data_IF_938605283859
#
_entry.id   IF_938605283859
#
_cell.length_a   1.000
_cell.length_b   1.000
_cell.length_c   1.000
_cell.angle_alpha   90.00
_cell.angle_beta   90.00
_cell.angle_gamma   90.00
#
_symmetry.space_group_name_H-M   'P 1'
#
loop_
_entity.id
_entity.type
_entity.pdbx_description
1 polymer ?
#
# COMPACT_ATOMS: atom_id res chain seq x y z
N UNK A 1 -7.08 -20.83 -7.61
CA UNK A 1 -8.28 -20.32 -8.42
C UNK A 1 -8.21 -19.14 -8.83
N UNK A 2 -7.80 -17.95 -8.29
CA UNK A 2 -7.57 -16.44 -8.95
C UNK A 2 -6.58 -16.65 -10.15
N UNK A 3 -5.52 -17.10 -9.77
CA UNK A 3 -4.38 -17.12 -11.03
C UNK A 3 -4.62 -17.97 -11.88
N UNK A 4 -5.57 -19.28 -12.11
CA UNK A 4 -5.97 -19.79 -13.02
C UNK A 4 -7.01 -19.14 -13.92
N UNK A 5 -7.70 -18.48 -13.06
CA UNK A 5 -8.87 -17.65 -14.28
C UNK A 5 -7.78 -16.23 -14.85
N UNK A 6 -7.25 -15.82 -14.07
CA UNK A 6 -6.56 -14.43 -14.67
C UNK A 6 -5.45 -15.33 -15.89
N UNK A 7 -4.95 -16.62 -15.94
CA UNK A 7 -4.19 -17.09 -17.32
C UNK A 7 -5.09 -17.45 -18.44
N UNK A 8 -6.23 -18.38 -17.51
CA UNK A 8 -7.53 -18.47 -18.92
C UNK A 8 -8.00 -17.93 -19.57
N UNK A 9 -8.28 -16.24 -19.07
CA UNK A 9 -9.16 -15.36 -19.47
C UNK A 9 -7.64 -14.43 -20.26
N UNK A 10 -6.46 -14.59 -19.67
CA UNK A 10 -5.12 -13.95 -20.94
C UNK A 10 -5.07 -14.50 -22.22
N UNK A 11 -5.16 -16.19 -21.70
CA UNK A 11 -5.52 -17.05 -23.37
C UNK A 11 -6.41 -17.02 -24.15
N UNK A 12 -7.46 -16.82 -23.80
CA UNK A 12 -8.82 -16.33 -24.59
C UNK A 12 -8.46 -15.15 -25.20
N UNK A 13 -8.00 -13.97 -24.37
CA UNK A 13 -8.36 -12.77 -25.37
C UNK A 13 -6.93 -12.79 -25.91
N UNK A 14 -6.01 -13.32 -25.85
CA UNK A 14 -4.96 -13.23 -26.62
C UNK A 14 -5.07 -14.25 -28.02
N UNK A 15 -6.08 -15.27 -28.01
CA UNK A 15 -6.59 -15.91 -28.97
C UNK A 15 -7.43 -14.54 -30.15
N UNK A 16 -8.13 -13.65 -29.54
CA UNK A 16 -8.79 -12.81 -30.00
C UNK A 16 -8.10 -11.85 -30.45
N UNK A 17 -6.59 -11.54 -30.55
CA UNK A 17 -5.53 -10.37 -31.12
C UNK A 17 -5.65 -9.42 -30.23
N UNK A 18 -6.51 -9.12 -29.26
CA UNK A 18 -7.70 -7.90 -28.96
C UNK A 18 -6.40 -6.36 -28.78
N UNK A 19 -5.31 -6.81 -28.12
CA UNK A 19 -4.04 -5.51 -28.78
C UNK A 19 -3.82 -4.96 -29.91
N UNK A 20 -3.44 -6.47 -30.64
CA UNK A 20 -2.95 -6.31 -32.08
C UNK A 20 -4.36 -5.57 -33.43
N UNK A 21 -5.42 -6.08 -33.06
CA UNK A 21 -6.64 -5.40 -32.96
C UNK A 21 -7.07 -3.73 -33.08
N UNK A 22 -6.69 -3.64 -31.72
CA UNK A 22 -7.21 -2.69 -30.79
C UNK A 22 -6.15 -1.46 -31.83
N UNK A 23 -4.82 -2.10 -31.58
CA UNK A 23 -3.17 -1.10 -32.44
C UNK A 23 -3.58 -0.71 -33.72
N UNK A 24 -4.70 -1.80 -34.27
CA UNK A 24 -5.15 -1.45 -35.77
C UNK A 24 -6.29 -0.54 -35.52
N UNK A 25 -7.41 -0.37 -35.09
CA UNK A 25 -8.29 0.42 -34.95
C UNK A 25 -7.82 1.86 -34.51
N UNK A 26 -6.92 1.76 -33.53
CA UNK A 26 -6.44 3.69 -33.72
C UNK A 26 -4.89 3.93 -34.37
N UNK A 27 -4.76 3.65 -35.67
CA UNK A 27 -4.15 3.80 -36.57
C UNK A 27 -5.30 4.14 -37.69
N UNK A 28 -6.25 3.17 -38.41
CA UNK A 28 -7.09 3.39 -38.97
C UNK A 28 -8.40 4.76 -39.08
N UNK A 29 -8.66 4.71 -38.05
CA UNK A 29 -10.12 5.42 -37.79
C UNK A 29 -10.07 5.99 -35.99
N UNK A 30 -9.13 6.96 -35.72
CA UNK A 30 -8.79 7.82 -34.55
C UNK A 30 -9.50 8.56 -34.06
N UNK A 31 -10.59 9.80 -34.64
CA UNK A 31 -11.17 10.60 -34.16
C UNK A 31 -12.51 10.37 -33.82
N UNK A 32 -13.25 9.22 -34.48
CA UNK A 32 -14.69 9.01 -34.28
C UNK A 32 -15.09 8.17 -33.79
N UNK A 33 -14.34 6.94 -32.92
CA UNK A 33 -15.04 6.27 -32.42
C UNK A 33 -15.91 6.49 -31.10
N UNK A 34 -16.92 6.47 -31.01
CA UNK A 34 -17.98 6.60 -29.85
C UNK A 34 -17.08 5.38 -28.57
N UNK A 35 -16.80 5.70 -27.33
CA UNK A 35 -16.19 4.82 -26.36
C UNK A 35 -17.74 3.82 -26.34
N UNK A 36 -18.90 3.84 -26.97
CA UNK A 36 -19.80 2.56 -26.52
C UNK A 36 -19.53 1.93 -28.05
N UNK A 37 -18.66 2.25 -28.73
CA UNK A 37 -18.32 0.96 -29.82
C UNK A 37 -18.45 -0.51 -29.05
N UNK A 38 -18.67 -1.13 -29.55
CA UNK A 38 -19.05 -2.84 -29.63
C UNK A 38 -17.13 -3.11 -29.71
N UNK A 39 -16.45 -2.78 -30.12
CA UNK A 39 -15.01 -3.28 -30.95
C UNK A 39 -14.54 -2.31 -29.53
N UNK A 40 -14.47 -1.89 -28.45
CA UNK A 40 -13.75 -1.47 -27.10
C UNK A 40 -13.96 -2.04 -26.13
N UNK A 41 -15.04 -3.21 -26.44
CA UNK A 41 -15.66 -3.77 -25.06
C UNK A 41 -14.36 -5.06 -24.68
N UNK A 42 -13.45 -5.54 -25.60
CA UNK A 42 -12.38 -6.52 -25.40
C UNK A 42 -11.33 -5.80 -24.97
N UNK A 43 -10.73 -4.66 -25.82
CA UNK A 43 -9.80 -3.47 -24.53
C UNK A 43 -10.22 -3.20 -23.49
N UNK A 44 -11.48 -2.78 -22.79
CA UNK A 44 -11.76 -2.42 -21.69
C UNK A 44 -11.82 -3.84 -20.53
N UNK A 45 -12.20 -4.81 -21.43
CA UNK A 45 -12.00 -6.50 -20.44
C UNK A 45 -10.14 -6.53 -20.21
N UNK A 46 -9.62 -6.18 -21.36
CA UNK A 46 -8.13 -6.66 -20.93
C UNK A 46 -7.86 -5.48 -20.43
N UNK A 47 -7.79 -3.91 -20.36
CA UNK A 47 -7.72 -3.11 -18.82
C UNK A 47 -8.04 -3.39 -17.86
N UNK A 48 -9.28 -4.27 -17.66
CA UNK A 48 -9.72 -4.70 -16.38
C UNK A 48 -9.02 -6.22 -15.53
N UNK A 49 -8.73 -6.69 -16.71
CA UNK A 49 -7.79 -7.66 -16.57
C UNK A 49 -6.15 -7.32 -16.19
N UNK A 50 -5.60 -6.45 -16.29
CA UNK A 50 -4.37 -5.49 -15.96
C UNK A 50 -4.77 -5.31 -14.69
N UNK A 51 -6.02 -4.79 -14.51
CA UNK A 51 -6.12 -4.06 -13.10
C UNK A 51 -5.89 -5.56 -12.15
N UNK A 52 -6.52 -6.36 -12.29
CA UNK A 52 -6.95 -7.46 -11.22
C UNK A 52 -5.37 -8.12 -10.94
N UNK A 53 -4.78 -8.62 -12.65
CA UNK A 53 -3.35 -8.90 -12.15
C UNK A 53 -2.45 -7.97 -11.55
N UNK A 54 -2.11 -6.59 -11.66
CA UNK A 54 -1.40 -5.65 -10.78
C UNK A 54 -1.83 -6.15 -9.69
N UNK A 55 -2.84 -5.96 -8.56
CA UNK A 55 -4.01 -6.27 -7.51
C UNK A 55 -3.01 -7.31 -6.90
N UNK A 56 -3.03 -8.48 -7.83
CA UNK A 56 -2.98 -9.89 -7.11
C UNK A 56 -1.51 -9.86 -7.20
N UNK A 57 -0.76 -9.23 -8.27
CA UNK A 57 0.57 -9.47 -7.94
C UNK A 57 1.31 -8.90 -7.03
N UNK A 58 0.74 -7.45 -6.76
CA UNK A 58 1.10 -6.92 -5.35
C UNK A 58 0.51 -7.53 -3.75
N UNK A 59 -0.60 -7.96 -3.74
CA UNK A 59 -1.26 -8.75 -2.76
C UNK A 59 -0.91 -9.86 -2.42
N UNK A 60 0.39 -10.68 -3.25
CA UNK A 60 1.18 -12.06 -2.85
C UNK A 60 2.33 -12.05 -3.60
N UNK A 61 2.97 -10.57 -3.79
CA UNK A 61 4.31 -11.02 -4.35
C UNK A 61 4.92 -11.87 -5.04
N UNK A 62 3.85 -12.04 -6.25
CA UNK A 62 3.93 -12.63 -7.39
C UNK A 62 4.52 -11.78 -8.84
N UNK A 63 4.99 -12.43 -9.82
CA UNK A 63 5.11 -11.50 -10.92
C UNK A 63 3.61 -11.29 -11.59
N UNK A 64 3.19 -10.22 -12.19
CA UNK A 64 2.46 -10.20 -13.27
C UNK A 64 2.63 -10.97 -14.61
N UNK A 65 1.30 -11.76 -14.78
CA UNK A 65 1.00 -12.86 -15.71
C UNK A 65 0.90 -11.94 -17.18
N UNK A 66 0.18 -10.93 -17.25
CA UNK A 66 0.19 -10.18 -18.25
C UNK A 66 1.56 -9.49 -19.04
N UNK A 67 1.27 -9.60 -20.39
CA UNK A 67 2.88 -9.13 -21.43
C UNK A 67 2.11 -6.94 -21.39
N UNK A 68 3.47 -6.75 -21.35
CA UNK A 68 3.81 -4.86 -21.12
C UNK A 68 2.89 -4.36 -22.41
N UNK A 69 1.90 -4.43 -22.23
CA UNK A 69 0.60 -3.06 -23.13
C UNK A 69 -0.19 -2.47 -22.48
N UNK A 70 -0.23 -1.97 -20.91
CA UNK A 70 -1.21 -1.58 -20.32
C UNK A 70 -1.24 -0.07 -20.37
N UNK A 71 0.22 0.59 -20.96
CA UNK A 71 0.34 1.76 -21.22
C UNK A 71 -0.40 2.24 -22.66
N UNK A 72 -0.33 1.45 -24.09
CA UNK A 72 -0.82 1.36 -24.97
C UNK A 72 -2.24 1.65 -24.27
N UNK A 73 -3.32 0.89 -23.49
CA UNK A 73 -4.80 1.33 -23.20
C UNK A 73 -4.29 2.19 -22.35
N UNK A 74 -4.24 2.44 -21.27
CA UNK A 74 -4.31 3.98 -20.58
C UNK A 74 -4.26 5.27 -20.99
N UNK A 75 -2.81 5.46 -22.08
CA UNK A 75 -2.78 6.76 -23.25
C UNK A 75 -4.05 7.22 -23.72
N UNK A 76 -4.80 6.10 -24.21
CA UNK A 76 -5.91 5.90 -24.68
C UNK A 76 -7.35 6.05 -24.28
N UNK A 77 -7.00 6.10 -22.67
CA UNK A 77 -8.38 6.15 -21.58
C UNK A 77 -9.82 7.01 -22.11
N UNK A 78 -9.60 8.43 -22.64
CA UNK A 78 -10.48 8.85 -23.18
C UNK A 78 -11.82 8.25 -24.36
N UNK A 79 -10.74 7.79 -24.80
CA UNK A 79 -11.70 6.69 -25.99
C UNK A 79 -12.33 5.67 -25.23
N UNK A 80 -11.65 5.22 -24.59
CA UNK A 80 -12.04 3.27 -23.91
C UNK A 80 -12.98 4.11 -22.63
N UNK A 81 -13.41 5.54 -21.88
CA UNK A 81 -14.48 5.46 -21.48
C UNK A 81 -14.73 6.31 -21.43
N UNK A 82 -16.12 6.89 -21.64
CA UNK A 82 -17.35 7.53 -21.42
C UNK A 82 -17.17 8.48 -20.84
N UNK A 83 -17.22 9.84 -21.28
CA UNK A 83 -17.05 11.19 -20.68
C UNK A 83 -17.98 11.54 -19.61
N UNK A 84 -19.27 10.93 -19.67
CA UNK A 84 -19.99 10.46 -18.14
C UNK A 84 -19.47 9.88 -17.50
N UNK A 85 -18.90 9.05 -17.50
CA UNK A 85 -18.04 7.87 -16.62
C UNK A 85 -18.14 8.77 -14.90
N UNK A 86 -18.80 8.26 -13.93
CA UNK A 86 -18.40 8.53 -12.38
C UNK A 86 -16.99 8.88 -12.30
N UNK A 87 -16.78 10.02 -11.56
CA UNK A 87 -15.58 10.46 -10.81
C UNK A 87 -14.51 9.20 -9.90
N UNK A 88 -15.26 8.28 -9.35
CA UNK A 88 -14.25 7.80 -8.34
C UNK A 88 -14.15 6.38 -9.67
N UNK A 89 -14.66 5.97 -10.85
CA UNK A 89 -13.98 5.00 -11.50
C UNK A 89 -13.20 5.56 -12.14
N UNK A 90 -12.88 6.76 -13.03
CA UNK A 90 -11.46 7.83 -13.55
C UNK A 90 -10.69 7.62 -12.35
N UNK A 91 -10.63 7.91 -10.89
CA UNK A 91 -9.98 7.88 -9.70
C UNK A 91 -9.24 6.78 -9.91
N UNK A 92 -10.46 5.17 -9.88
CA UNK A 92 -9.95 4.13 -9.59
C UNK A 92 -8.67 3.67 -10.79
N UNK A 93 -8.92 4.28 -12.02
CA UNK A 93 -7.88 3.60 -13.07
C UNK A 93 -7.06 4.94 -12.75
N UNK A 94 -7.04 5.62 -12.75
CA UNK A 94 -5.83 6.63 -12.60
C UNK A 94 -4.74 5.83 -11.38
N UNK A 95 -5.67 5.60 -9.97
CA UNK A 95 -4.66 4.34 -9.46
C UNK A 95 -4.18 3.31 -10.05
N UNK A 96 -4.86 2.41 -11.18
CA UNK A 96 -4.22 1.67 -11.52
C UNK A 96 -3.10 1.94 -12.45
N UNK A 97 -2.41 2.84 -13.17
CA UNK A 97 -1.64 3.01 -13.16
C UNK A 97 -0.17 3.50 -12.11
N UNK A 98 -0.75 3.92 -10.81
CA UNK A 98 0.09 3.87 -9.85
C UNK A 98 0.84 2.59 -9.88
N UNK A 99 -0.54 1.27 -9.58
CA UNK A 99 0.19 0.29 -9.24
C UNK A 99 0.57 -0.61 -10.15
N UNK A 100 0.41 -0.22 -11.62
CA UNK A 100 1.41 -0.92 -12.75
C UNK A 100 2.42 -0.16 -12.93
N UNK A 101 3.32 0.82 -12.24
CA UNK A 101 4.64 1.28 -12.19
C UNK A 101 5.07 0.69 -10.68
N UNK A 102 4.73 0.64 -10.14
CA UNK A 102 4.74 -0.45 -8.85
C UNK A 102 5.21 -1.89 -9.09
N UNK A 103 3.97 -2.65 -9.71
CA UNK A 103 4.88 -4.09 -10.76
C UNK A 103 5.48 -3.62 -11.27
N UNK A 104 5.89 -3.04 -12.62
CA UNK A 104 7.03 -3.17 -13.27
C UNK A 104 8.28 -3.02 -12.35
N UNK A 105 8.34 -1.66 -11.86
CA UNK A 105 9.53 -1.12 -10.61
C UNK A 105 9.90 -2.78 -9.69
N UNK A 106 8.98 -3.38 -9.51
CA UNK A 106 9.31 -4.52 -8.70
C UNK A 106 10.06 -5.73 -9.72
N UNK A 107 9.45 -5.92 -10.85
CA UNK A 107 10.04 -6.62 -11.67
C UNK A 107 11.02 -6.81 -12.15
N UNK A 108 12.19 -5.05 -12.50
CA UNK A 108 12.82 -4.88 -12.80
C UNK A 108 13.72 -5.14 -11.84
N UNK A 109 13.44 -4.73 -10.09
CA UNK A 109 14.49 -4.77 -9.13
C UNK A 109 14.56 -6.27 -8.57
N UNK A 110 13.39 -7.63 -8.74
CA UNK A 110 13.87 -8.71 -8.94
C UNK A 110 14.77 -9.50 -10.08
N UNK A 111 15.08 -8.67 -11.15
CA UNK A 111 15.90 -9.14 -12.00
C UNK A 111 17.12 -8.18 -12.17
N UNK A 112 17.65 -7.60 -11.51
CA UNK A 112 18.74 -6.58 -11.48
C UNK A 112 19.91 -7.68 -10.64
N UNK A 113 21.30 -7.77 -11.44
CA UNK A 113 22.26 -8.22 -10.57
C UNK A 113 23.25 -7.50 -10.33
N UNK A 114 23.57 -6.87 -9.45
CA UNK A 114 23.12 -6.96 -8.00
C UNK A 114 21.84 -6.19 -7.83
N UNK A 115 21.43 -6.72 -7.16
CA UNK A 115 20.55 -6.12 -6.71
C UNK A 115 20.33 -4.32 -6.46
N UNK A 116 19.71 -3.86 -7.75
CA UNK A 116 19.41 -2.39 -7.55
C UNK A 116 18.77 -1.98 -6.95
N UNK A 117 19.01 -0.86 -5.77
CA UNK A 117 18.53 -0.24 -4.79
C UNK A 117 17.27 0.41 -5.78
N UNK A 118 16.15 0.35 -4.76
CA UNK A 118 14.97 1.14 -6.14
C UNK A 118 14.94 2.26 -5.28
N UNK A 119 15.22 3.80 -5.93
CA UNK A 119 14.71 4.67 -4.85
C UNK A 119 13.47 5.23 -5.26
N UNK A 120 13.11 6.12 -4.40
CA UNK A 120 11.77 7.07 -4.72
C UNK A 120 11.88 7.97 -6.37
N UNK A 121 13.39 8.82 -6.17
CA UNK A 121 13.77 9.11 -7.15
C UNK A 121 13.61 7.97 -8.44
N UNK A 122 13.53 7.08 -8.73
CA UNK A 122 13.07 6.64 -9.54
C UNK A 122 11.57 6.05 -9.79
N UNK A 123 10.78 6.46 -9.04
CA UNK A 123 9.50 6.58 -9.88
C UNK A 123 9.08 7.96 -10.91
N UNK A 124 9.02 7.24 -11.80
CA UNK A 124 8.83 7.92 -13.29
C UNK A 124 8.53 9.46 -13.05
N UNK A 125 8.26 10.45 -13.21
CA UNK A 125 7.70 11.57 -13.52
C UNK A 125 6.14 11.50 -14.03
N UNK A 126 5.99 10.34 -14.53
CA UNK A 126 4.47 10.38 -14.78
C UNK A 126 3.63 9.77 -13.27
N UNK A 127 4.58 9.46 -12.26
CA UNK A 127 3.75 8.98 -10.82
C UNK A 127 3.42 10.58 -10.30
N UNK A 128 4.45 11.79 -10.32
CA UNK A 128 3.96 13.15 -9.95
C UNK A 128 2.92 13.55 -10.63
N UNK A 129 2.83 13.65 -11.80
CA UNK A 129 1.61 13.95 -13.34
C UNK A 129 0.60 13.32 -12.14
N UNK A 130 0.62 12.05 -12.01
CA UNK A 130 -0.86 11.55 -11.98
C UNK A 130 -1.33 11.70 -10.42
N UNK A 131 -0.51 11.95 -9.35
CA UNK A 131 -0.47 12.55 -8.37
C UNK A 131 -1.20 14.22 -7.96
N UNK A 132 -1.10 15.40 -9.26
CA UNK A 132 -1.31 16.25 -9.28
C UNK A 132 -2.72 16.69 -10.20
N UNK A 133 -3.52 15.49 -10.90
CA UNK A 133 -4.53 15.13 -11.19
C UNK A 133 -5.39 14.29 -10.14
N UNK A 134 -5.33 13.90 -8.65
CA UNK A 134 -5.76 13.25 -7.54
C UNK A 134 -6.57 14.30 -7.10
N UNK A 135 -8.06 14.07 -6.84
CA UNK A 135 -8.77 14.74 -5.92
C UNK A 135 -8.33 15.52 -4.25
N UNK A 136 -7.48 16.03 -3.56
CA UNK A 136 -7.28 16.63 -2.83
C UNK A 136 -7.68 15.84 -1.65
N UNK A 137 -9.44 15.10 -1.24
CA UNK A 137 -9.96 14.45 -0.31
C UNK A 137 -9.96 13.23 -0.63
N UNK A 138 -9.32 12.26 -2.04
CA UNK A 138 -9.98 11.41 -2.31
C UNK A 138 -8.50 10.32 -1.26
N UNK A 139 -8.78 9.24 -1.31
CA UNK A 139 -8.14 7.97 -1.34
C UNK A 139 -7.12 7.62 -2.04
N UNK A 140 -6.96 7.98 -3.11
CA UNK A 140 -5.99 7.97 -4.13
C UNK A 140 -4.67 9.10 -3.67
N UNK A 141 -5.22 9.91 -3.03
CA UNK A 141 -3.92 10.88 -2.78
C UNK A 141 -3.33 10.49 -1.12
N UNK A 142 -4.67 10.11 -0.39
CA UNK A 142 -3.57 9.70 0.79
C UNK A 142 -2.64 8.24 0.54
N UNK A 143 -3.04 7.43 0.09
CA UNK A 143 -2.21 6.29 -0.41
C UNK A 143 -1.14 7.05 -1.31
N UNK A 144 -1.11 7.58 -2.22
CA UNK A 144 0.07 8.04 -3.11
C UNK A 144 1.15 8.66 -1.94
N UNK A 145 0.46 9.84 -1.15
CA UNK A 145 1.31 10.45 0.10
C UNK A 145 2.04 9.39 1.05
N UNK A 146 1.56 8.50 1.43
CA UNK A 146 2.01 7.06 1.61
C UNK A 146 2.73 6.20 1.63
N UNK A 147 2.39 6.16 0.33
CA UNK A 147 3.55 5.43 -0.52
C UNK A 147 4.89 6.10 -0.58
N UNK A 148 5.06 7.47 -0.54
CA UNK A 148 6.00 8.42 -0.78
C UNK A 148 7.36 8.31 0.36
N UNK A 149 6.35 8.60 1.54
CA UNK A 149 6.93 8.83 2.40
C UNK A 149 7.89 7.36 2.84
N UNK A 150 7.00 5.92 2.65
CA UNK A 150 7.55 5.06 2.77
C UNK A 150 8.57 4.72 1.74
N UNK A 151 8.79 5.26 0.25
CA UNK A 151 10.41 5.00 -0.22
C UNK A 151 10.98 5.89 0.14
N UNK A 152 10.62 7.03 0.59
CA UNK A 152 12.14 8.07 1.24
C UNK A 152 12.31 7.20 2.32
N UNK A 153 11.55 6.75 3.33
CA UNK A 153 12.27 5.99 4.49
C UNK A 153 12.87 4.85 3.93
N UNK A 154 12.58 3.66 3.13
CA UNK A 154 13.50 2.71 2.44
C UNK A 154 14.43 2.94 2.04
N UNK A 155 14.82 4.28 0.89
CA UNK A 155 16.03 4.71 0.40
C UNK A 155 16.84 4.81 1.25
N UNK A 156 16.61 5.68 2.51
CA UNK A 156 17.74 6.06 3.56
C UNK A 156 17.78 4.81 4.19
N UNK A 157 17.25 3.87 4.78
CA UNK A 157 17.29 3.08 5.34
C UNK A 157 18.54 2.02 4.76
N UNK A 158 17.91 1.90 3.40
CA UNK A 158 19.13 1.38 2.21
C UNK A 158 20.91 1.70 2.33
N UNK A 159 20.86 2.61 2.53
CA UNK A 159 22.02 3.85 2.03
C UNK A 159 22.73 3.63 3.93
N UNK A 160 21.60 3.93 4.81
CA UNK A 160 22.17 3.50 5.85
C UNK A 160 22.51 2.20 6.40
N UNK A 161 22.12 1.10 6.08
CA UNK A 161 23.10 -0.21 5.65
C UNK A 161 24.02 -0.58 4.98
N UNK A 162 24.03 0.03 4.01
CA UNK A 162 25.44 0.27 2.99
C UNK A 162 26.43 1.01 3.76
N UNK A 163 26.30 1.83 4.41
CA UNK A 163 27.01 2.77 5.33
C UNK A 163 27.90 1.81 7.03
N UNK A 164 26.75 1.47 7.71
CA UNK A 164 27.07 0.41 8.91
C UNK A 164 27.43 -0.51 8.77
N UNK A 165 27.64 -1.20 7.36
CA UNK A 165 28.42 -2.29 6.78
C UNK A 165 29.41 -1.94 6.81
N UNK A 166 29.96 -1.33 6.08
CA UNK A 166 31.31 -0.55 5.55
C UNK A 166 32.12 -0.33 7.04
N UNK A 167 31.83 0.46 8.27
CA UNK A 167 31.74 0.70 9.58
C UNK A 167 32.89 -0.08 10.29
N UNK A 168 33.93 0.19 10.90
CA UNK A 168 34.83 -0.86 11.56
C UNK A 168 34.37 -1.19 12.92
N UNK A 169 34.52 -2.61 13.27
CA UNK A 169 33.59 -3.05 14.23
C UNK A 169 34.50 -2.44 15.70
N UNK A 170 35.77 -1.42 15.89
CA UNK A 170 36.90 -1.46 16.72
C UNK A 170 36.99 -0.13 16.83
N UNK A 171 36.59 0.67 16.46
CA UNK A 171 36.97 2.72 16.74
C UNK A 171 36.24 3.52 16.13
N UNK A 172 34.96 3.64 17.26
CA UNK A 172 33.85 4.73 17.38
C UNK A 172 34.36 5.93 18.00
N UNK A 173 35.21 6.61 17.11
CA UNK A 173 35.79 7.74 17.59
C UNK A 173 34.01 8.82 17.41
N UNK A 174 34.40 10.39 17.99
CA UNK A 174 33.64 10.59 18.43
C UNK A 174 32.57 11.60 17.75
N UNK A 175 33.30 11.59 16.54
CA UNK A 175 32.66 12.21 14.90
C UNK A 175 31.73 11.05 14.34
N UNK A 176 32.36 9.62 14.37
CA UNK A 176 31.68 8.62 14.01
C UNK A 176 30.46 8.15 14.40
N UNK A 177 30.49 8.47 16.03
CA UNK A 177 29.16 8.63 16.71
C UNK A 177 28.33 10.09 16.48
N UNK A 178 28.95 10.73 16.78
CA UNK A 178 27.97 12.18 16.27
C UNK A 178 27.37 11.80 14.60
N UNK A 179 27.97 11.43 14.20
CA UNK A 179 27.09 11.14 12.73
C UNK A 179 26.01 9.71 12.55
N UNK A 180 26.32 8.84 13.57
CA UNK A 180 25.03 7.88 13.89
C UNK A 180 24.11 8.28 14.46
N UNK A 181 24.16 9.17 15.83
CA UNK A 181 22.98 9.94 16.14
C UNK A 181 22.68 11.17 15.30
N UNK A 182 22.91 11.79 14.40
CA UNK A 182 22.37 12.63 12.97
C UNK A 182 21.47 11.33 11.95
N UNK A 183 22.50 10.06 12.03
CA UNK A 183 21.42 9.32 10.99
C UNK A 183 19.99 8.74 11.74
N UNK A 184 20.45 8.30 13.03
CA UNK A 184 19.06 7.88 13.90
C UNK A 184 17.93 8.95 14.15
N UNK A 185 18.40 10.08 14.40
CA UNK A 185 17.73 11.41 14.51
C UNK A 185 16.76 11.42 12.99
N UNK A 186 17.59 11.14 11.61
CA UNK A 186 16.91 11.34 10.44
C UNK A 186 15.76 10.06 10.08
N UNK A 187 15.94 8.55 10.68
CA UNK A 187 15.30 7.56 10.91
C UNK A 187 13.98 8.27 11.51
N UNK A 188 14.19 8.91 12.68
CA UNK A 188 13.31 9.45 13.37
C UNK A 188 12.18 10.52 13.29
N UNK A 189 12.83 11.76 12.18
CA UNK A 189 12.39 12.57 11.18
C UNK A 189 11.13 11.75 9.90
N UNK A 190 11.74 10.92 9.61
CA UNK A 190 11.01 9.69 8.52
C UNK A 190 9.86 9.19 9.27
N UNK A 191 10.37 8.82 9.61
CA UNK A 191 9.24 8.03 10.58
C UNK A 191 8.14 8.64 11.06
N UNK A 192 8.40 9.95 11.51
CA UNK A 192 7.65 10.52 12.44
C UNK A 192 6.68 11.26 10.83
N UNK A 193 6.98 11.27 10.02
CA UNK A 193 6.49 12.03 8.79
C UNK A 193 5.41 11.10 7.72
N UNK A 194 6.07 9.30 8.10
CA UNK A 194 5.43 8.01 7.44
C UNK A 194 4.57 7.74 8.61
N UNK A 195 3.90 8.17 9.85
CA UNK A 195 3.29 7.89 11.34
C UNK A 195 2.62 9.13 10.50
N UNK A 196 2.20 10.01 10.48
CA UNK A 196 1.25 10.85 10.28
C UNK A 196 0.56 11.38 8.85
N UNK A 197 1.47 10.26 8.36
CA UNK A 197 0.66 10.21 7.02
C UNK A 197 -0.17 8.64 7.22
N UNK A 198 0.11 7.63 7.75
CA UNK A 198 -0.41 6.58 8.20
C UNK A 198 -1.70 6.85 9.09
N UNK A 199 -1.53 7.95 10.31
CA UNK A 199 -2.35 8.39 10.81
C UNK A 199 -3.60 9.71 9.81
N UNK A 200 -3.36 10.09 9.00
CA UNK A 200 -4.20 10.79 7.80
C UNK A 200 -5.25 9.71 7.13
N UNK A 201 -4.16 8.73 6.56
CA UNK A 201 -4.99 7.61 5.84
C UNK A 201 -6.14 6.54 6.78
N UNK A 202 -5.81 6.60 8.27
CA UNK A 202 -6.51 6.09 9.51
C UNK A 202 -7.74 7.39 9.98
N UNK A 203 -7.85 8.34 10.09
CA UNK A 203 -8.48 9.40 10.06
C UNK A 203 -9.91 8.92 8.63
N UNK A 204 -8.82 9.28 7.40
CA UNK A 204 -9.77 9.38 6.62
C UNK A 204 -10.72 8.00 6.02
N UNK A 205 -9.99 6.44 6.46
CA UNK A 205 -10.98 5.79 6.11
C UNK A 205 -11.89 5.89 7.99
N UNK A 206 -11.93 6.11 8.72
CA UNK A 206 -12.59 6.15 9.87
C UNK A 206 -13.67 7.09 9.38
N UNK A 207 -13.51 8.44 9.02
CA UNK A 207 -14.18 9.06 8.49
C UNK A 207 -15.43 8.97 7.31
N UNK A 208 -15.03 8.06 6.23
CA UNK A 208 -15.83 7.24 5.31
C UNK A 208 -16.60 6.23 5.91
N UNK A 209 -16.49 5.57 7.02
CA UNK A 209 -16.78 4.33 7.84
C UNK A 209 -18.00 5.28 8.44
N UNK A 210 -17.64 6.34 9.05
CA UNK A 210 -18.99 6.73 10.15
C UNK A 210 -20.00 7.67 9.13
N UNK A 211 -19.26 8.38 7.94
CA UNK A 211 -20.36 8.73 7.00
C UNK A 211 -21.33 8.06 6.18
N UNK A 212 -20.82 6.71 6.08
CA UNK A 212 -21.46 5.83 4.86
C UNK A 212 -22.83 5.67 5.85
N UNK A 213 -22.73 5.34 6.77
CA UNK A 213 -23.69 4.93 7.37
C UNK A 213 -24.92 6.22 7.63
N UNK A 214 -24.47 7.00 7.04
CA UNK A 214 -25.82 8.45 7.20
C UNK A 214 -25.72 8.92 5.02
N UNK A 215 -25.07 8.31 4.96
CA UNK A 215 -25.02 8.99 3.54
C UNK A 215 -24.65 7.88 2.23
N UNK A 216 -25.11 7.75 1.26
CA UNK A 216 -25.06 6.69 0.07
C UNK A 216 -24.18 7.14 -0.71
N UNK A 217 -23.60 8.54 -0.64
CA UNK A 217 -22.89 8.82 -2.19
C UNK A 217 -21.21 8.80 -1.74
N UNK A 218 -20.77 9.11 -0.29
CA UNK A 218 -18.99 8.81 -0.52
C UNK A 218 -18.74 7.34 -0.37
N UNK A 219 -19.81 6.35 -0.32
CA UNK A 219 -19.08 5.39 -0.10
C UNK A 219 -18.78 4.31 -1.39
N UNK A 220 -18.28 4.98 -2.61
CA UNK A 220 -17.77 4.27 -4.03
C UNK A 220 -16.60 4.69 -3.82
N UNK A 221 -15.65 5.56 -2.76
CA UNK A 221 -14.19 5.63 -3.15
C UNK A 221 -14.00 4.08 -2.17
N UNK A 222 -14.55 3.50 -0.89
CA UNK A 222 -13.96 2.46 -0.77
C UNK A 222 -14.34 1.05 -1.48
N UNK A 223 -14.95 1.32 -3.15
CA UNK A 223 -15.48 -0.10 -3.88
C UNK A 223 -13.54 -0.19 -5.19
N UNK A 224 -12.52 1.03 -4.65
CA UNK A 224 -11.66 0.57 -5.00
C UNK A 224 -10.92 -0.66 -4.78
N UNK A 225 -10.81 -1.75 -5.66
CA UNK A 225 -9.66 -2.76 -5.95
C UNK A 225 -8.08 -2.53 -4.86
N UNK A 226 -7.62 -1.24 -5.10
CA UNK A 226 -6.70 -0.84 -4.37
C UNK A 226 -6.78 -0.95 -2.80
N UNK A 227 -7.44 -0.02 -2.16
CA UNK A 227 -8.22 -0.02 -1.28
C UNK A 227 -7.86 -1.21 0.13
N UNK A 228 -8.22 -2.49 -0.53
CA UNK A 228 -8.22 -3.84 0.39
C UNK A 228 -6.52 -3.17 0.52
N UNK A 229 -5.57 -3.36 -0.64
CA UNK A 229 -3.74 -3.34 -0.34
C UNK A 229 -3.33 -2.57 0.39
N UNK A 230 -4.16 -1.39 0.15
CA UNK A 230 -3.70 -0.14 1.11
C UNK A 230 -3.88 -0.37 2.74
N UNK A 231 -5.19 -1.02 2.55
CA UNK A 231 -5.56 -0.78 4.18
C UNK A 231 -4.76 -2.23 4.85
N UNK A 232 -4.78 -3.19 4.15
CA UNK A 232 -3.48 -4.47 4.80
C UNK A 232 -2.63 -4.27 5.24
N UNK A 233 -1.70 -2.89 4.66
CA UNK A 233 -0.74 -2.92 4.59
C UNK A 233 -0.10 -1.61 5.14
N UNK A 234 -1.20 -0.46 5.46
CA UNK A 234 -1.15 0.10 6.58
C UNK A 234 -0.81 -0.95 7.92
N UNK A 235 -1.19 -1.73 8.17
CA UNK A 235 -0.89 -2.57 9.37
C UNK A 235 1.08 -3.17 9.20
N UNK A 236 1.33 -3.18 8.03
CA UNK A 236 2.83 -3.79 7.68
C UNK A 236 3.47 -2.42 7.99
N UNK A 237 3.49 -1.23 7.82
CA UNK A 237 3.84 0.06 8.16
C UNK A 237 4.20 0.29 9.50
N UNK A 238 3.10 0.06 9.72
CA UNK A 238 2.90 0.33 11.44
C UNK A 238 3.89 -1.08 12.04
N UNK A 239 4.05 -1.58 11.90
CA UNK A 239 5.08 -2.70 12.44
C UNK A 239 6.56 -2.19 11.96
N UNK A 240 7.08 -1.90 10.43
CA UNK A 240 8.07 -1.40 9.82
C UNK A 240 8.69 0.00 11.36
N UNK A 241 7.88 0.75 10.95
CA UNK A 241 8.18 2.33 12.13
C UNK A 241 7.96 1.48 13.27
N UNK A 242 7.46 0.73 14.08
CA UNK A 242 7.53 0.18 15.33
C UNK A 242 8.73 -0.47 15.82
N UNK A 243 9.16 -1.56 14.67
CA UNK A 243 10.87 -1.83 15.01
C UNK A 243 12.04 -1.01 14.82
N UNK A 244 12.09 0.11 14.02
CA UNK A 244 12.72 1.43 14.24
C UNK A 244 12.54 2.32 16.13
N UNK A 245 11.27 2.15 16.22
CA UNK A 245 10.99 2.99 17.47
C UNK A 245 11.62 1.83 18.56
N UNK A 246 10.90 1.01 18.50
CA UNK A 246 11.34 -0.01 19.69
C UNK A 246 12.72 -0.13 19.98
N UNK A 247 13.31 -0.19 18.69
CA UNK A 247 15.40 -0.47 18.65
C UNK A 247 15.79 1.25 19.44
N UNK A 248 14.66 2.34 19.21
CA UNK A 248 15.56 3.23 19.83
C UNK A 248 14.52 3.34 21.47
N UNK A 249 13.95 2.77 21.80
CA UNK A 249 13.57 2.70 23.15
C UNK A 249 14.88 2.18 24.12
N UNK A 250 14.98 0.81 23.54
CA UNK A 250 16.03 -0.14 23.68
C UNK A 250 17.48 0.68 23.74
N UNK A 251 17.99 1.43 23.09
CA UNK A 251 19.68 1.74 22.41
C UNK A 251 19.87 3.18 22.46
N UNK A 252 18.51 3.99 22.32
CA UNK A 252 19.00 5.47 22.36
C UNK A 252 19.26 5.79 23.53
N UNK A 253 20.57 6.77 23.23
CA UNK A 253 21.29 7.34 24.53
C UNK A 253 20.59 8.85 24.68
N UNK A 254 19.77 9.10 24.41
CA UNK A 254 19.47 10.52 23.64
C UNK A 254 18.30 10.86 23.65
N UNK A 255 17.85 11.30 25.27
CA UNK A 255 16.79 11.91 25.72
C UNK A 255 15.46 12.42 24.57
N UNK A 256 16.17 13.61 23.60
CA UNK A 256 14.96 13.82 22.73
C UNK A 256 14.76 12.92 21.63
N UNK A 257 15.76 12.02 21.31
CA UNK A 257 15.30 11.05 20.35
C UNK A 257 14.10 10.09 21.20
N UNK A 258 14.28 9.79 22.62
CA UNK A 258 13.78 8.65 22.66
C UNK A 258 12.37 10.26 23.22
N UNK A 259 12.14 10.62 23.36
CA UNK A 259 10.66 11.83 23.95
C UNK A 259 10.41 12.05 21.95
N UNK A 260 10.94 12.10 21.24
CA UNK A 260 10.42 11.95 19.90
C UNK A 260 9.67 11.01 19.34
N UNK A 261 10.10 9.58 19.90
CA UNK A 261 10.24 8.14 19.47
C UNK A 261 8.75 8.15 20.17
N UNK A 262 8.65 8.52 21.58
CA UNK A 262 7.65 8.17 22.44
C UNK A 262 5.93 9.07 21.54
N UNK A 263 6.19 10.19 20.91
CA UNK A 263 5.36 10.96 20.09
C UNK A 263 4.82 10.04 19.03
N UNK A 264 5.67 9.63 18.47
CA UNK A 264 5.84 8.53 17.50
C UNK A 264 4.76 7.55 17.51
N UNK A 265 4.92 6.74 18.68
CA UNK A 265 4.66 5.37 19.13
C UNK A 265 2.95 5.90 19.39
N UNK A 266 2.47 6.92 20.13
CA UNK A 266 1.46 7.51 20.29
C UNK A 266 0.52 7.53 18.89
N UNK A 267 0.97 8.35 18.03
CA UNK A 267 0.34 8.59 16.41
C UNK A 267 0.43 7.01 16.01
N UNK A 268 1.54 6.00 15.77
CA UNK A 268 0.85 4.72 15.41
C UNK A 268 0.20 4.24 16.40
N UNK A 269 -0.13 3.91 17.33
CA UNK A 269 -1.27 3.27 18.37
C UNK A 269 -2.22 4.26 17.97
N UNK A 270 -2.50 5.36 17.89
CA UNK A 270 -3.73 5.51 17.42
C UNK A 270 -4.50 5.24 16.03
N UNK A 271 -3.35 5.29 15.06
CA UNK A 271 -3.14 4.88 13.32
C UNK A 271 -3.93 3.30 13.63
N UNK A 272 -3.24 2.84 14.34
CA UNK A 272 -3.45 0.76 14.83
C UNK A 272 -4.88 0.83 15.27
N UNK A 273 -5.42 1.09 16.22
CA UNK A 273 -6.33 1.56 16.34
C UNK A 273 -7.79 1.59 15.95
N UNK A 274 -7.59 2.73 15.19
CA UNK A 274 -8.57 3.37 14.27
C UNK A 274 -9.00 2.22 13.06
N UNK A 275 -7.71 1.45 12.48
CA UNK A 275 -7.80 0.96 11.43
C UNK A 275 -8.78 -0.36 12.11
N UNK A 276 -7.91 -0.73 13.38
CA UNK A 276 -8.39 -2.40 13.86
C UNK A 276 -9.81 -2.57 14.25
N UNK A 277 -10.38 -0.94 14.78
CA UNK A 277 -11.69 -0.64 15.14
C UNK A 277 -12.56 -0.60 13.58
N UNK A 278 -12.24 -0.13 12.39
CA UNK A 278 -12.59 -0.04 11.48
C UNK A 278 -13.51 -1.58 10.90
N UNK A 279 -12.04 -2.58 11.04
CA UNK A 279 -11.78 -3.89 10.61
C UNK A 279 -12.55 -4.88 11.42
N UNK A 280 -12.85 -4.75 12.43
CA UNK A 280 -14.14 -5.45 13.00
C UNK A 280 -15.61 -4.81 13.01
N UNK A 281 -15.21 -3.56 13.00
CA UNK A 281 -16.67 -3.03 12.36
C UNK A 281 -17.36 -3.97 10.88
N UNK A 282 -16.32 -3.94 10.19
CA UNK A 282 -16.43 -4.70 8.84
C UNK A 282 -16.75 -5.97 8.70
N UNK A 283 -16.49 -6.61 9.70
CA UNK A 283 -16.50 -7.87 9.64
C UNK A 283 -17.92 -8.22 11.02
N UNK A 284 -18.23 -7.11 11.34
CA UNK A 284 -19.48 -7.72 12.35
C UNK A 284 -20.38 -7.48 10.91
N UNK A 285 -20.64 -6.24 10.13
CA UNK A 285 -21.65 -5.61 9.37
C UNK A 285 -21.47 -6.79 7.85
N UNK A 286 -20.55 -7.95 7.91
CA UNK A 286 -20.41 -8.74 7.12
C UNK A 286 -20.78 -10.28 7.75
N UNK A 287 -20.37 -10.48 8.29
CA UNK A 287 -21.17 -11.76 9.32
C UNK A 287 -22.80 -11.27 9.44
N UNK A 288 -23.18 -10.53 9.56
CA UNK A 288 -24.83 -9.88 10.08
C UNK A 288 -25.24 -10.31 8.94
N UNK A 289 -24.64 -9.67 7.78
CA UNK A 289 -25.61 -9.64 6.53
C UNK A 289 -25.16 -11.57 5.66
N UNK A 290 -24.33 -12.17 6.28
CA UNK A 290 -24.50 -13.55 5.63
C UNK A 290 -25.52 -14.35 6.46
N UNK A 291 -25.90 -13.80 7.93
CA UNK A 291 -26.32 -14.33 9.00
C UNK A 291 -28.07 -14.58 8.18
N UNK A 292 -28.57 -13.27 7.29
CA UNK A 292 -29.52 -12.86 6.90
C UNK A 292 -29.70 -13.58 5.66
N UNK A 293 -28.62 -13.81 4.98
CA UNK A 293 -28.75 -14.61 3.82
C UNK A 293 -29.36 -16.09 4.18
N UNK A 294 -28.51 -16.55 5.17
CA UNK A 294 -28.56 -18.00 5.69
C UNK A 294 -30.09 -18.24 6.16
N UNK A 295 -31.13 -17.43 6.34
CA UNK A 295 -32.15 -17.56 7.16
C UNK A 295 -33.26 -17.36 5.97
N UNK A 296 -32.71 -16.75 4.45
CA UNK A 296 -33.68 -16.67 3.60
C UNK A 296 -34.10 -17.80 2.57
N UNK A 297 -33.42 -19.23 2.87
CA UNK A 297 -33.56 -20.06 1.87
C UNK A 297 -34.50 -21.47 2.39
N UNK A 298 -35.73 -20.52 3.01
CA UNK A 298 -36.77 -21.20 3.35
C UNK A 298 -38.26 -20.76 2.95
N UNK A 299 -38.57 -21.02 1.90
CA UNK A 299 -39.64 -20.49 1.19
C UNK A 299 -39.75 -19.17 0.68
N UNK A 300 -39.52 -18.40 -0.69
CA UNK A 300 -40.43 -17.54 -0.74
C UNK A 300 -39.40 -16.96 -1.88
N UNK A 301 -39.94 -17.06 -3.24
CA UNK A 301 -39.12 -15.81 -4.41
C UNK A 301 -38.54 -14.82 -3.41
N UNK A 302 -37.27 -14.28 -4.23
CA UNK A 302 -36.24 -13.46 -3.22
C UNK A 302 -37.17 -12.24 -4.15
N UNK A 303 -37.69 -11.55 -3.49
CA UNK A 303 -37.91 -10.48 -3.84
C UNK A 303 -36.61 -9.18 -3.91
N UNK A 304 -35.91 -8.95 -4.36
CA UNK A 304 -34.70 -8.22 -4.71
C UNK A 304 -35.35 -7.09 -3.61
N UNK A 305 -34.68 -6.50 -2.83
CA UNK A 305 -35.01 -5.17 -1.69
C UNK A 305 -33.51 -4.91 -2.32
N UNK A 306 -33.39 -3.65 -2.95
CA UNK A 306 -32.70 -2.99 -3.36
C UNK A 306 -31.24 -2.55 -2.40
N UNK A 307 -31.90 -2.52 -0.77
CA UNK A 307 -31.13 -2.61 0.16
C UNK A 307 -30.11 -3.18 0.56
N UNK A 308 -30.21 -4.49 0.31
CA UNK A 308 -29.19 -5.85 1.07
C UNK A 308 -27.91 -5.46 0.02
N UNK A 309 -28.47 -5.39 -0.96
CA UNK A 309 -26.81 -5.38 -2.21
C UNK A 309 -26.20 -3.99 -2.15
N UNK A 310 -26.59 -2.69 -1.46
CA UNK A 310 -25.97 -1.21 -1.50
C UNK A 310 -25.30 -1.96 -0.52
N UNK A 311 -25.32 -2.10 1.19
CA UNK A 311 -24.60 -2.59 2.19
C UNK A 311 -23.15 -3.17 1.58
N UNK A 312 -23.35 -4.15 0.70
CA UNK A 312 -22.52 -5.53 0.49
C UNK A 312 -21.40 -4.86 -0.26
N UNK A 313 -21.88 -3.71 -1.26
CA UNK A 313 -20.80 -3.37 -2.34
C UNK A 313 -19.69 -2.32 -1.52
N UNK A 314 -19.92 -1.83 -0.34
CA UNK A 314 -19.39 -0.29 1.04
C UNK A 314 -18.01 -1.34 1.47
N UNK A 315 -18.31 -2.55 1.47
CA UNK A 315 -17.15 -3.09 2.90
C UNK A 315 -15.90 -3.54 1.94
N UNK A 316 -15.06 -3.83 3.15
CA UNK A 316 -14.28 -4.85 3.07
C UNK A 316 -15.06 -6.17 2.40
N UNK A 317 -14.23 -7.16 1.49
CA UNK A 317 -14.80 -8.43 1.49
C UNK A 317 -14.43 -8.79 2.43
N UNK A 318 -15.00 -10.30 2.37
CA UNK A 318 -15.31 -11.10 3.81
C UNK A 318 -13.57 -12.26 3.82
N UNK A 319 -13.25 -12.23 2.77
CA UNK A 319 -11.75 -12.84 2.39
C UNK A 319 -10.97 -12.11 2.55
N UNK A 320 -10.49 -11.04 2.49
CA UNK A 320 -9.63 -9.47 2.44
C UNK A 320 -9.86 -9.45 4.15
N UNK A 321 -10.87 -9.12 4.68
CA UNK A 321 -11.21 -9.19 6.30
C UNK A 321 -10.34 -10.18 6.55
N UNK A 322 -10.58 -11.55 6.79
CA UNK A 322 -10.26 -12.85 7.05
C UNK A 322 -8.57 -12.63 7.21
N UNK A 323 -8.32 -12.43 6.31
CA UNK A 323 -6.66 -12.89 5.51
C UNK A 323 -5.99 -11.55 5.98
N UNK A 324 -6.58 -10.33 6.52
CA UNK A 324 -6.11 -8.60 7.25
C UNK A 324 -5.92 -9.34 8.39
N UNK A 325 -6.93 -9.65 9.09
CA UNK A 325 -6.71 -10.34 10.45
C UNK A 325 -5.81 -11.42 10.96
N UNK A 326 -5.58 -12.10 9.48
CA UNK A 326 -4.94 -13.50 10.33
C UNK A 326 -3.40 -12.58 10.11
N UNK A 327 -3.05 -11.35 9.26
CA UNK A 327 -2.38 -10.84 9.18
C UNK A 327 -1.39 -9.68 10.28
N UNK A 328 -2.48 -9.49 10.78
CA UNK A 328 -2.76 -8.66 11.72
C UNK A 328 -2.21 -9.09 13.42
N UNK A 329 -2.83 -10.62 13.40
CA UNK A 329 -2.20 -11.32 14.34
C UNK A 329 -1.06 -11.83 14.44
N UNK A 330 -0.45 -11.97 13.46
CA UNK A 330 1.00 -12.40 13.13
C UNK A 330 2.24 -11.17 13.53
N UNK A 331 1.64 -9.99 13.22
CA UNK A 331 2.61 -8.38 13.45
C UNK A 331 3.09 -8.27 15.04
N UNK A 332 1.98 -9.00 15.70
CA UNK A 332 2.45 -8.89 17.61
C UNK A 332 2.85 -7.28 17.72
N UNK A 333 1.53 -6.31 17.17
CA UNK A 333 1.79 -4.95 18.04
C UNK A 333 1.84 -4.93 19.19
N UNK A 334 2.47 -4.32 19.64
CA UNK A 334 2.21 -3.55 21.04
C UNK A 334 3.11 -2.10 21.02
N UNK A 335 2.22 -1.40 22.01
CA UNK A 335 2.27 -0.24 21.97
C UNK A 335 2.32 0.46 23.41
N UNK A 336 2.28 -0.67 24.48
CA UNK A 336 2.55 -0.43 25.46
C UNK A 336 4.01 0.03 26.51
N UNK A 337 4.71 -0.24 25.85
CA UNK A 337 6.49 -0.22 26.26
C UNK A 337 6.84 1.53 25.57
N UNK A 338 6.77 2.35 26.91
CA UNK A 338 7.12 3.76 26.87
C UNK A 338 8.33 4.01 27.69
N UNK A 339 9.67 3.49 27.50
CA UNK A 339 10.47 4.21 28.55
C UNK A 339 10.21 5.74 28.74
N UNK A 340 10.92 5.73 30.17
CA UNK A 340 11.25 7.58 30.37
C UNK A 340 13.08 7.46 30.33
N UNK A 341 13.27 8.85 29.62
CA UNK A 341 14.71 9.24 29.05
C UNK A 341 15.08 8.97 30.40
N UNK A 342 16.59 8.04 30.13
CA UNK A 342 17.67 7.56 31.24
C UNK A 342 19.06 8.99 30.43
N UNK A 343 19.84 9.77 31.05
CA UNK A 343 21.09 9.79 30.46
C UNK A 343 21.92 8.87 30.89
N UNK A 344 22.96 8.26 30.38
CA UNK A 344 23.87 7.45 30.84
C UNK A 344 25.29 7.17 30.34
N UNK A 345 26.19 7.12 31.15
CA UNK A 345 27.40 7.62 30.34
C UNK A 345 28.12 7.22 29.26
N UNK A 346 28.53 8.03 29.02
CA UNK A 346 29.45 7.96 27.35
C UNK A 346 30.32 6.29 27.40
N UNK A 347 30.37 5.89 27.59
CA UNK A 347 30.85 3.97 27.72
C UNK A 347 29.67 3.21 27.50
N UNK A 348 28.85 3.80 27.89
CA UNK A 348 27.30 2.89 28.09
C UNK A 348 26.59 3.26 26.45
N UNK A 349 26.53 4.51 26.37
CA UNK A 349 26.91 5.07 25.08
C UNK A 349 27.15 4.37 23.76
N UNK A 350 28.29 4.33 23.53
CA UNK A 350 29.08 3.61 22.58
C UNK A 350 28.70 2.22 21.96
N UNK A 351 28.37 1.27 23.65
CA UNK A 351 27.95 0.48 23.87
C UNK A 351 26.71 0.10 22.91
N UNK A 352 25.97 0.63 23.44
CA UNK A 352 24.44 0.88 22.93
C UNK A 352 24.57 0.98 21.35
N UNK A 353 25.36 1.72 20.93
CA UNK A 353 25.41 2.14 19.40
C UNK A 353 25.75 1.24 18.80
N UNK A 354 26.63 0.01 19.32
CA UNK A 354 27.42 -1.07 18.63
C UNK A 354 25.93 -2.28 18.84
N UNK A 355 25.05 -2.63 19.88
CA UNK A 355 24.10 -3.06 19.98
C UNK A 355 23.26 -2.85 19.15
N UNK A 356 22.44 -1.60 18.89
CA UNK A 356 21.31 -0.86 17.87
C UNK A 356 21.99 -1.15 16.48
N UNK A 357 23.23 -1.18 15.92
CA UNK A 357 23.58 -1.38 14.65
C UNK A 357 23.63 -2.75 14.42
N UNK A 358 23.80 -3.65 15.40
CA UNK A 358 23.75 -5.24 15.22
C UNK A 358 22.16 -5.86 15.19
N UNK A 359 20.88 -4.98 15.88
CA UNK A 359 19.99 -5.36 15.82
C UNK A 359 19.42 -4.71 14.06
N UNK A 360 19.91 -3.41 14.19
CA UNK A 360 19.78 -2.93 12.73
C UNK A 360 19.85 -4.12 11.57
N UNK A 361 21.34 -4.23 11.27
CA UNK A 361 21.83 -5.20 10.25
C UNK A 361 21.22 -6.87 9.99
N UNK A 362 21.21 -7.11 11.43
CA UNK A 362 20.82 -8.48 11.30
C UNK A 362 18.95 -9.09 11.47
N UNK A 363 18.07 -7.50 11.75
CA UNK A 363 16.67 -7.71 12.08
C UNK A 363 15.89 -7.23 11.32
N UNK A 364 16.38 -5.65 12.08
CA UNK A 364 15.54 -4.66 11.18
C UNK A 364 15.29 -4.69 9.86
N UNK A 365 16.77 -3.94 9.06
CA UNK A 365 16.99 -3.74 8.07
C UNK A 365 16.31 -5.19 7.11
N UNK A 366 16.94 -6.37 7.30
CA UNK A 366 16.02 -8.02 6.73
C UNK A 366 14.50 -8.20 6.80
N UNK A 367 14.03 -7.41 7.83
CA UNK A 367 12.34 -7.37 7.68
C UNK A 367 11.67 -6.17 6.85
N UNK A 368 12.81 -5.35 6.79
CA UNK A 368 12.55 -4.47 5.84
C UNK A 368 12.91 -4.84 4.07
N UNK A 369 13.93 -5.16 3.91
CA UNK A 369 14.14 -6.22 2.45
C UNK A 369 12.87 -7.41 2.48
N UNK A 370 12.48 -7.62 3.20
CA UNK A 370 11.38 -8.71 2.97
C UNK A 370 10.27 -8.04 2.60
N UNK A 371 9.66 -6.88 3.48
CA UNK A 371 8.60 -6.66 3.60
C UNK A 371 8.91 -5.96 1.53
N UNK A 372 9.68 -5.21 1.03
CA UNK A 372 9.47 -4.89 -0.41
C UNK A 372 9.60 -6.09 -0.68
N UNK A 373 10.04 -6.87 -0.80
CA UNK A 373 10.02 -8.41 -1.67
C UNK A 373 8.60 -9.28 -1.82
N UNK A 374 8.47 -9.19 -0.74
CA UNK A 374 7.19 -10.27 0.04
C UNK A 374 5.48 -9.53 -0.48
N UNK A 375 5.55 -8.14 -1.29
CA UNK A 375 4.82 -7.75 -0.98
C UNK A 375 4.57 -6.38 0.02
N UNK A 376 5.35 -5.55 -0.13
CA UNK A 376 5.19 -4.23 -0.26
C UNK A 376 6.07 -2.76 -1.30
N UNK A 377 5.89 -2.64 -2.43
CA UNK A 377 5.23 -1.39 -3.08
C UNK A 377 4.20 -1.29 -2.31
#
# INVERSE_FOLDING_TARGET
>A
FTLWLISMSRSYLTDFKVMENFAELLRNNADSLNPDDIRLHLPRLYLSLFIIDNCFSLSFGCQSFLPDSFDLLYDNLSRLIPPNTSSCFVSNVQMAKIFHILVNDRRKSVLSVPAQTRRYSHLDPSFDYVRSKLHPRSYSLFFVNLLKDKCELYDFLMQLYDYLKCLPASNFDDDIYETIIEHQLKITRLVKKLSQSLLSFANYVSTIYSQQQASLSMGNDLLSPFFNVSYAQSFKLIKCCKLLIDSFFTHASDGELVSRSVKINQDLSIAYNLLMSNLNNNYNVVKNLRATFSRGFGGGTPGLSSTSEQVSSKCLGFASISMISKKVELLKLDFSNCPSPVDVSLGIKKKNIDVWKGEYLESIFPFFLTDDSEGWY
#
